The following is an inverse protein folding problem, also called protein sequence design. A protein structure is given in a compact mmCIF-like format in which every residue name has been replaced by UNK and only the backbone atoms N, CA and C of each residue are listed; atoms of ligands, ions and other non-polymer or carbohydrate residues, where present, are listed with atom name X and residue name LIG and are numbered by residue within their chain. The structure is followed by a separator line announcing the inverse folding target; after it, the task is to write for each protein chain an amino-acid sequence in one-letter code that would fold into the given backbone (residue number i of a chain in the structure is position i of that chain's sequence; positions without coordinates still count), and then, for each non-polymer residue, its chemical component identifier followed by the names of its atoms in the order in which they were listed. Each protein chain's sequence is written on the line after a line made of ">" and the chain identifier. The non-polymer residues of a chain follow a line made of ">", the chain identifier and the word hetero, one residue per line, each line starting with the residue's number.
data_IF_409071462033
#
_entry.id   IF_409071462033
#
_cell.length_a   1.000
_cell.length_b   1.000
_cell.length_c   1.000
_cell.angle_alpha   90.00
_cell.angle_beta   90.00
_cell.angle_gamma   90.00
#
_symmetry.space_group_name_H-M   'P 1'
#
loop_
_entity.id
_entity.type
_entity.pdbx_description
1 polymer ?
#
# COMPACT_ATOMS: atom_id res chain seq x y z
N UNK A 1 -18.69 -1.24 -7.79
CA UNK A 1 -19.07 -0.89 -5.87
C UNK A 1 -18.15 -1.52 -5.41
N UNK A 2 -17.49 -1.32 -3.66
CA UNK A 2 -16.98 -2.43 -2.88
C UNK A 2 -17.80 -3.41 -2.61
N UNK A 3 -17.38 -4.56 -2.74
CA UNK A 3 -18.39 -5.77 -2.52
C UNK A 3 -17.14 -6.93 -2.44
N UNK A 4 -17.73 -7.55 -1.40
CA UNK A 4 -16.59 -8.95 -0.91
C UNK A 4 -15.94 -9.88 -2.24
N UNK A 5 -17.04 -9.92 -3.44
CA UNK A 5 -16.23 -10.46 -4.90
C UNK A 5 -15.23 -9.75 -5.25
N UNK A 6 -14.92 -8.25 -4.72
CA UNK A 6 -13.96 -7.51 -5.54
C UNK A 6 -12.71 -7.38 -4.42
N UNK A 7 -12.73 -7.97 -2.61
CA UNK A 7 -11.86 -7.53 -1.85
C UNK A 7 -10.64 -8.54 -2.74
N UNK A 8 -9.59 -7.62 -2.47
CA UNK A 8 -7.94 -8.10 -2.95
C UNK A 8 -7.53 -8.43 -1.39
N UNK A 9 -7.99 -8.20 -0.45
CA UNK A 9 -7.04 -8.53 1.18
C UNK A 9 -6.93 -6.91 1.69
N UNK A 10 -6.23 -7.12 3.03
CA UNK A 10 -6.48 -5.98 3.72
C UNK A 10 -5.32 -4.94 4.00
N UNK A 11 -5.87 -3.61 4.72
CA UNK A 11 -4.17 -2.73 5.02
C UNK A 11 -3.92 -2.66 6.16
N UNK A 12 -2.98 -3.18 6.42
CA UNK A 12 -2.46 -2.98 8.16
C UNK A 12 -1.75 -2.58 8.96
N UNK A 13 -0.91 -1.30 7.97
CA UNK A 13 -0.36 -0.35 8.59
C UNK A 13 -0.02 0.15 7.55
N UNK A 14 -0.11 1.76 8.12
CA UNK A 14 -0.70 3.31 7.59
C UNK A 14 0.14 4.37 7.83
N UNK A 15 1.27 5.36 7.29
CA UNK A 15 1.86 6.54 7.76
C UNK A 15 1.96 6.78 6.61
N UNK A 16 2.32 8.46 7.46
CA UNK A 16 2.69 9.45 6.13
C UNK A 16 4.35 9.66 6.03
N UNK A 17 5.59 9.43 5.34
CA UNK A 17 6.41 9.15 5.62
C UNK A 17 6.93 10.80 5.01
N UNK A 18 7.69 11.60 5.78
CA UNK A 18 8.12 12.75 5.51
C UNK A 18 9.59 12.57 4.27
N UNK A 19 9.77 11.38 4.87
CA UNK A 19 11.51 10.76 3.57
C UNK A 19 10.79 11.24 2.25
N UNK A 20 9.56 10.11 1.86
CA UNK A 20 8.98 10.08 0.58
C UNK A 20 7.48 11.09 0.14
N UNK A 21 7.41 12.06 1.35
CA UNK A 21 6.52 12.77 1.00
C UNK A 21 5.29 12.09 0.69
N UNK A 22 4.57 11.62 1.34
CA UNK A 22 3.81 10.70 0.53
C UNK A 22 3.27 9.99 1.83
N UNK A 23 1.63 9.31 1.72
CA UNK A 23 1.67 8.21 2.55
C UNK A 23 1.59 6.95 1.95
N UNK A 24 2.11 6.16 2.95
CA UNK A 24 2.75 4.40 2.59
C UNK A 24 1.71 3.95 3.54
N UNK A 25 1.49 2.62 2.55
CA UNK A 25 0.90 1.42 3.72
C UNK A 25 1.44 -0.06 3.19
N UNK A 26 1.30 -0.98 4.58
CA UNK A 26 1.51 -2.23 3.94
C UNK A 26 0.38 -2.87 4.41
N UNK A 27 -0.23 -4.27 3.62
CA UNK A 27 -0.98 -4.79 3.51
C UNK A 27 -0.78 -5.95 2.94
N UNK A 28 -1.74 -7.24 3.14
CA UNK A 28 -1.63 -8.86 2.75
C UNK A 28 -3.02 -8.53 1.25
N UNK A 29 -2.29 -8.66 -0.15
CA UNK A 29 -2.69 -8.43 -1.45
C UNK A 29 -3.20 -10.08 -1.87
N UNK A 30 -4.08 -10.18 -2.53
CA UNK A 30 -4.09 -11.52 -3.62
C UNK A 30 -3.53 -11.45 -4.74
N UNK A 31 -2.48 -12.39 -4.77
CA UNK A 31 -1.37 -12.13 -5.82
C UNK A 31 -0.91 -10.89 -5.64
N UNK A 32 -0.08 -9.85 -4.25
CA UNK A 32 0.17 -8.79 -4.40
C UNK A 32 1.23 -8.33 -5.92
N UNK A 33 2.57 -9.44 -5.67
CA UNK A 33 3.61 -9.32 -6.29
C UNK A 33 3.73 -9.28 -8.06
N UNK A 34 2.36 -9.98 -8.07
CA UNK A 34 2.34 -9.93 -9.82
C UNK A 34 1.43 -8.87 -10.35
N UNK A 35 1.02 -8.09 -9.36
CA UNK A 35 -0.16 -6.66 -9.29
C UNK A 35 1.14 -5.39 -9.07
N UNK A 36 2.50 -5.73 -8.89
CA UNK A 36 3.06 -4.38 -8.55
C UNK A 36 2.91 -3.24 -10.00
N UNK A 37 2.28 -2.06 -9.66
CA UNK A 37 2.00 -0.93 -10.94
C UNK A 37 0.80 -1.19 -10.55
N UNK A 38 -0.20 -1.61 -10.49
CA UNK A 38 -1.82 -1.63 -10.56
C UNK A 38 -2.00 -0.73 -10.03
N UNK A 39 -3.14 0.33 -9.73
CA UNK A 39 -3.77 1.14 -9.10
C UNK A 39 -4.74 0.59 -8.55
N UNK A 40 -5.26 0.64 -7.25
CA UNK A 40 -6.50 -0.31 -6.58
C UNK A 40 -7.00 0.94 -5.67
N UNK A 41 -8.03 0.50 -5.58
CA UNK A 41 -9.39 1.66 -4.13
C UNK A 41 -8.93 0.68 -2.77
N UNK A 42 -8.25 1.37 -2.07
CA UNK A 42 -8.54 1.31 -0.42
C UNK A 42 -9.99 2.07 -0.11
N UNK A 43 -10.36 0.74 0.50
CA UNK A 43 -11.99 1.10 1.04
C UNK A 43 -11.76 1.53 2.49
N UNK A 44 -11.98 2.22 3.45
CA UNK A 44 -12.64 2.41 4.82
C UNK A 44 -13.63 2.74 5.64
N UNK A 45 -14.36 1.45 5.06
CA UNK A 45 -15.47 1.46 5.49
C UNK A 45 -16.36 2.53 7.16
N UNK A 46 -15.35 2.09 8.34
CA UNK A 46 -15.52 2.93 9.61
C UNK A 46 -15.33 4.43 9.09
N UNK A 47 -14.64 4.63 8.47
CA UNK A 47 -14.67 6.52 8.38
C UNK A 47 -15.19 6.88 7.29
N UNK A 48 -15.90 6.04 6.21
CA UNK A 48 -16.72 6.03 5.05
C UNK A 48 -16.02 7.10 4.26
N UNK A 49 -14.82 6.52 3.73
CA UNK A 49 -13.48 7.34 2.91
C UNK A 49 -12.88 6.44 2.10
N UNK A 50 -12.68 6.67 0.71
CA UNK A 50 -11.67 5.98 -0.50
C UNK A 50 -11.15 6.55 -1.09
N UNK A 51 -9.69 5.78 -1.53
CA UNK A 51 -8.71 6.35 -2.65
C UNK A 51 -7.76 5.52 -2.57
N UNK A 52 -7.45 6.40 -4.22
CA UNK A 52 -6.47 4.91 -4.97
C UNK A 52 -5.17 5.00 -4.46
N UNK A 53 -4.70 3.67 -4.64
CA UNK A 53 -3.57 4.01 -4.23
C UNK A 53 -2.97 2.61 -4.91
N UNK A 54 -1.24 2.72 -4.98
CA UNK A 54 -0.71 2.18 -6.50
C UNK A 54 -0.27 0.80 -5.37
N UNK A 55 -0.08 0.01 -5.63
CA UNK A 55 0.79 -1.38 -5.44
C UNK A 55 1.70 -1.43 -5.59
N UNK A 56 2.91 -1.17 -4.89
CA UNK A 56 4.31 -1.21 -5.35
C UNK A 56 4.76 -2.09 -4.56
N UNK A 57 6.77 -2.41 -5.12
CA UNK A 57 7.50 -2.81 -4.03
C UNK A 57 7.07 -2.64 -2.50
N UNK A 58 7.13 -3.85 -1.25
CA UNK A 58 7.22 -3.56 0.11
C UNK A 58 8.18 -2.98 0.68
N UNK A 59 9.34 -2.62 -0.26
CA UNK A 59 10.78 -1.81 0.56
C UNK A 59 10.26 -0.06 -0.24
N UNK A 60 9.73 0.43 0.59
CA UNK A 60 9.42 2.04 0.02
C UNK A 60 10.82 2.63 0.00
N UNK A 61 11.63 2.44 1.23
CA UNK A 61 12.98 3.20 1.12
C UNK A 61 13.98 2.63 1.56
N UNK A 62 15.70 2.95 0.61
CA UNK A 62 16.90 2.05 0.55
C UNK A 62 16.40 0.51 0.52
N UNK A 63 15.72 0.10 -0.85
CA UNK A 63 15.93 -0.84 -1.09
C UNK A 63 17.13 -2.01 -1.08
N UNK A 64 18.13 -0.98 -1.36
CA UNK A 64 19.51 -1.91 -1.41
C UNK A 64 20.53 -1.71 -0.16
N UNK A 65 19.98 -0.81 0.91
CA UNK A 65 20.81 -1.28 1.93
C UNK A 65 21.83 -0.12 2.60
N UNK A 66 22.09 0.91 1.12
CA UNK A 66 23.36 1.65 1.30
C UNK A 66 23.01 2.66 2.49
N UNK A 67 22.50 2.92 3.11
CA UNK A 67 22.62 3.74 4.35
C UNK A 67 22.76 2.98 5.93
N UNK A 68 22.69 1.69 5.50
CA UNK A 68 23.36 0.97 6.34
C UNK A 68 24.53 0.84 7.16
N UNK A 69 25.55 1.39 6.36
CA UNK A 69 27.00 1.77 7.18
C UNK A 69 27.06 3.08 7.80
N UNK A 70 26.36 3.83 7.41
CA UNK A 70 26.61 5.58 7.93
C UNK A 70 27.73 6.47 7.05
#
# INVERSE_FOLDING_TARGET
>A
KPSLENDLGHMMSVAYSPMLKSWIGLGIVKRGRERIGDTIRAVDFVRGTEFEVEICDPVFFDPQGERLRG
#
